data_IF_526931937275
#
_entry.id   IF_526931937275
#
_cell.length_a   1.000
_cell.length_b   1.000
_cell.length_c   1.000
_cell.angle_alpha   90.00
_cell.angle_beta   90.00
_cell.angle_gamma   90.00
#
_symmetry.space_group_name_H-M   'P 1'
#
loop_
_entity.id
_entity.type
_entity.pdbx_description
1 polymer ?
#
# COMPACT_ATOMS: atom_id res chain seq x y z
N UNK A 1 11.33 4.87 26.91
CA UNK A 1 10.15 4.23 25.33
C UNK A 1 8.99 4.27 26.09
N UNK A 2 8.14 4.87 26.02
CA UNK A 2 6.38 4.86 26.02
C UNK A 2 5.67 3.73 25.69
N UNK A 3 5.27 2.41 26.96
CA UNK A 3 5.05 1.09 26.15
C UNK A 3 3.80 1.32 25.24
N UNK A 4 3.76 0.89 23.78
CA UNK A 4 2.69 1.19 23.11
C UNK A 4 1.42 0.29 23.36
N UNK A 5 0.35 1.00 23.77
CA UNK A 5 -0.96 -0.01 24.56
C UNK A 5 -1.36 -0.60 23.27
N UNK A 6 -1.30 -2.17 23.66
CA UNK A 6 -2.06 -3.62 23.04
C UNK A 6 -3.44 -2.82 22.35
N UNK A 7 -3.82 -1.79 22.65
CA UNK A 7 -4.89 -1.47 21.64
C UNK A 7 -4.76 -0.56 20.27
N UNK A 8 -3.65 0.36 20.31
CA UNK A 8 -2.79 0.81 19.54
C UNK A 8 -1.74 0.12 18.43
N UNK A 9 -1.45 -1.18 19.13
CA UNK A 9 -0.62 -2.14 18.77
C UNK A 9 -1.60 -3.01 17.86
N UNK A 10 -3.23 -2.93 18.27
CA UNK A 10 -3.88 -3.44 17.24
C UNK A 10 -4.73 -2.69 16.11
N UNK A 11 -4.57 -1.39 16.53
CA UNK A 11 -4.70 -0.67 15.47
C UNK A 11 -4.00 -0.10 14.36
N UNK A 12 -2.67 -0.66 14.38
CA UNK A 12 -1.59 -0.96 13.66
C UNK A 12 -2.10 -1.71 12.66
N UNK A 13 -2.19 -2.64 13.18
CA UNK A 13 -2.16 -3.84 12.41
C UNK A 13 -3.85 -4.21 11.59
N UNK A 14 -4.39 -3.89 12.10
CA UNK A 14 -5.91 -3.45 11.50
C UNK A 14 -5.55 -2.80 10.18
N UNK A 15 -5.38 -1.02 10.31
CA UNK A 15 -5.35 -0.21 9.20
C UNK A 15 -3.42 -0.56 8.38
N UNK A 16 -2.70 -1.27 8.34
CA UNK A 16 -1.81 -2.36 7.82
C UNK A 16 -2.46 -2.83 6.60
N UNK A 17 -3.76 -3.95 7.35
CA UNK A 17 -4.42 -4.69 6.77
C UNK A 17 -5.22 -4.11 5.74
N UNK A 18 -5.63 -3.22 6.00
CA UNK A 18 -6.54 -2.18 4.75
C UNK A 18 -6.04 -1.71 4.01
N UNK A 19 -4.89 -1.17 4.36
CA UNK A 19 -3.57 -0.32 3.29
C UNK A 19 -3.18 -1.15 2.51
N UNK A 20 -2.51 -2.91 2.58
CA UNK A 20 -2.49 -3.94 2.18
C UNK A 20 -3.35 -3.80 0.87
N UNK A 21 -4.67 -4.51 1.41
CA UNK A 21 -5.79 -4.58 0.35
C UNK A 21 -6.18 -3.56 -0.57
N UNK A 22 -5.56 -2.33 -0.11
CA UNK A 22 -6.02 -1.23 -0.90
C UNK A 22 -4.71 -0.96 -2.05
N UNK A 23 -3.94 -1.17 -1.56
CA UNK A 23 -2.00 -1.21 -2.29
C UNK A 23 -2.63 -2.15 -3.60
N UNK A 24 -2.81 -3.39 -3.53
CA UNK A 24 -3.09 -4.70 -4.09
C UNK A 24 -4.40 -4.28 -4.91
N UNK A 25 -5.29 -3.89 -4.84
CA UNK A 25 -6.36 -3.56 -5.25
C UNK A 25 -6.20 -2.35 -6.13
N UNK A 26 -5.36 -1.95 -5.98
CA UNK A 26 -5.05 -0.49 -6.97
C UNK A 26 -3.90 -1.05 -7.93
N UNK A 27 -3.23 -1.84 -7.76
CA UNK A 27 -2.29 -2.44 -8.88
C UNK A 27 -3.13 -3.55 -8.91
N UNK A 28 -3.76 -4.35 -8.73
CA UNK A 28 -5.00 -5.37 -9.32
C UNK A 28 -5.94 -4.41 -10.62
N UNK A 29 -6.31 -3.24 -10.34
CA UNK A 29 -7.22 -2.68 -11.39
C UNK A 29 -6.13 -2.24 -12.64
N UNK A 30 -4.47 -1.77 -12.01
CA UNK A 30 -3.89 -1.55 -13.28
C UNK A 30 -3.67 -2.40 -14.37
N UNK A 31 -3.48 -3.95 -13.47
CA UNK A 31 -3.64 -5.15 -14.44
C UNK A 31 -4.53 -5.50 -15.41
N UNK A 32 -5.64 -5.42 -15.21
CA UNK A 32 -6.65 -5.29 -15.27
C UNK A 32 -7.27 -4.77 -16.26
N UNK A 33 -6.83 -3.46 -16.78
CA UNK A 33 -6.62 -3.16 -17.78
C UNK A 33 -5.78 -3.19 -18.65
N UNK A 34 -5.05 -4.47 -18.73
CA UNK A 34 -4.24 -5.02 -19.63
C UNK A 34 -4.80 -6.37 -20.66
N UNK A 35 -5.97 -6.95 -19.11
CA UNK A 35 -6.88 -8.11 -19.45
C UNK A 35 -7.62 -7.33 -20.83
N UNK A 36 -8.51 -6.16 -20.80
CA UNK A 36 -9.32 -5.74 -21.33
C UNK A 36 -9.00 -4.89 -22.87
N UNK A 37 -7.49 -4.64 -22.77
CA UNK A 37 -6.71 -5.00 -24.02
C UNK A 37 -6.56 -5.58 -24.84
N UNK A 38 -6.40 -6.78 -24.25
CA UNK A 38 -6.10 -8.07 -24.74
C UNK A 38 -7.60 -8.79 -25.02
N UNK A 39 -8.22 -8.24 -24.65
CA UNK A 39 -10.10 -8.69 -25.15
C UNK A 39 -10.26 -8.07 -26.60
N UNK A 40 -9.69 -6.92 -26.64
CA UNK A 40 -9.67 -6.26 -27.70
C UNK A 40 -8.59 -6.47 -28.64
N UNK A 41 -7.67 -7.18 -28.42
CA UNK A 41 -7.05 -8.06 -29.50
C UNK A 41 -5.92 -6.49 -30.03
N UNK A 42 -5.76 -5.75 -29.12
CA UNK A 42 -4.98 -5.00 -29.13
C UNK A 42 -3.29 -5.06 -28.03
N UNK A 43 -2.81 -6.26 -27.82
CA UNK A 43 -2.04 -6.85 -27.21
C UNK A 43 -2.20 -8.53 -27.24
N UNK A 44 -1.30 -9.32 -27.80
CA UNK A 44 -1.38 -10.57 -27.31
C UNK A 44 -1.17 -11.36 -26.52
N UNK A 45 -1.47 -12.79 -26.66
CA UNK A 45 -1.27 -13.75 -25.13
C UNK A 45 0.36 -13.39 -24.85
N UNK A 46 1.80 -13.14 -25.31
CA UNK A 46 2.61 -13.03 -24.76
C UNK A 46 2.85 -12.36 -24.26
N UNK A 47 1.99 -10.91 -25.03
CA UNK A 47 2.28 -9.35 -24.38
C UNK A 47 1.74 -9.46 -22.98
N UNK A 48 0.55 -10.46 -23.15
CA UNK A 48 -0.45 -10.64 -21.50
C UNK A 48 0.49 -11.12 -20.76
N UNK A 49 0.77 -12.05 -20.96
CA UNK A 49 1.86 -13.37 -20.30
C UNK A 49 2.72 -12.25 -19.27
N UNK A 50 3.89 -11.81 -20.27
CA UNK A 50 5.05 -10.97 -19.65
C UNK A 50 4.39 -9.60 -18.99
N UNK A 51 3.36 -9.56 -19.14
CA UNK A 51 2.45 -8.16 -18.06
C UNK A 51 2.64 -8.54 -16.62
N UNK A 52 1.75 -10.01 -16.51
CA UNK A 52 1.25 -10.79 -15.49
C UNK A 52 2.82 -11.43 -14.73
N UNK A 53 3.63 -11.62 -15.18
CA UNK A 53 5.04 -12.07 -15.19
C UNK A 53 5.80 -10.77 -14.32
N UNK A 54 5.64 -9.64 -14.89
CA UNK A 54 6.35 -8.40 -13.70
C UNK A 54 5.07 -7.97 -13.17
N UNK A 55 4.26 -8.23 -12.92
CA UNK A 55 2.95 -7.71 -11.87
C UNK A 55 3.82 -9.06 -10.73
N UNK A 56 3.82 -9.93 -10.55
CA UNK A 56 3.92 -10.67 -9.91
C UNK A 56 5.01 -10.75 -9.24
N UNK A 57 6.52 -11.02 -10.16
CA UNK A 57 7.74 -10.60 -9.58
C UNK A 57 8.46 -9.40 -9.36
N UNK A 58 7.39 -8.19 -9.72
CA UNK A 58 7.49 -6.58 -9.51
C UNK A 58 6.66 -6.50 -8.32
N UNK A 59 5.54 -5.34 -8.99
CA UNK A 59 4.29 -4.79 -8.40
C UNK A 59 3.89 -5.56 -7.23
N UNK A 60 3.16 -6.86 -6.82
CA UNK A 60 2.85 -7.86 -5.87
C UNK A 60 3.87 -7.84 -4.82
N UNK A 61 5.19 -8.03 -5.36
CA UNK A 61 6.22 -8.48 -4.11
C UNK A 61 6.52 -7.62 -3.58
N UNK A 62 6.64 -6.31 -4.03
CA UNK A 62 7.02 -4.68 -3.33
C UNK A 62 5.78 -4.65 -2.44
N UNK A 63 5.02 -4.83 -3.14
CA UNK A 63 3.64 -4.52 -1.93
C UNK A 63 3.49 -5.41 -0.88
N UNK A 64 3.76 -7.00 -0.98
CA UNK A 64 4.19 -7.66 -0.17
C UNK A 64 5.27 -7.76 1.53
N UNK A 65 6.11 -7.34 0.47
CA UNK A 65 7.51 -6.62 1.30
C UNK A 65 7.55 -5.27 1.90
N UNK A 66 6.33 -4.57 1.57
CA UNK A 66 6.10 -3.33 2.79
C UNK A 66 4.86 -3.84 3.86
N UNK A 67 4.11 -4.83 3.68
CA UNK A 67 3.22 -5.27 4.99
C UNK A 67 3.80 -6.56 5.62
N UNK A 68 5.04 -7.28 5.10
CA UNK A 68 4.98 -8.72 5.82
C UNK A 68 6.38 -8.25 6.49
N UNK A 69 6.38 -7.42 7.72
CA UNK A 69 6.96 -6.78 8.76
C UNK A 69 6.66 -7.21 10.35
N UNK A 70 7.59 -6.90 11.10
CA UNK A 70 6.45 -6.40 12.63
C UNK A 70 6.52 -5.48 12.65
N UNK A 71 6.96 -4.13 12.09
CA UNK A 71 6.91 -3.00 12.39
C UNK A 71 6.11 -2.11 11.22
N UNK A 72 4.80 -2.03 11.28
CA UNK A 72 3.69 -1.94 10.29
C UNK A 72 3.25 -0.23 10.52
N UNK A 73 3.69 0.63 11.56
CA UNK A 73 3.80 1.97 11.54
C UNK A 73 4.51 2.66 9.93
N UNK A 74 4.96 2.53 9.46
CA UNK A 74 5.71 3.21 8.38
C UNK A 74 5.11 2.44 7.06
N UNK A 75 4.40 1.48 7.18
CA UNK A 75 3.55 1.17 6.37
C UNK A 75 2.55 1.47 6.17
N UNK A 76 1.72 1.82 7.12
CA UNK A 76 0.74 2.69 7.25
C UNK A 76 1.09 4.19 7.39
N UNK A 77 2.04 4.50 7.63
CA UNK A 77 2.05 6.26 7.53
C UNK A 77 2.26 6.43 6.13
N UNK A 78 3.05 5.71 5.48
CA UNK A 78 2.75 5.98 4.12
C UNK A 78 2.36 5.68 2.88
N UNK A 79 1.52 4.81 3.80
CA UNK A 79 -0.44 4.70 2.62
C UNK A 79 -1.27 6.32 2.98
N UNK A 80 -1.07 6.73 4.35
CA UNK A 80 -1.16 8.16 4.35
C UNK A 80 -0.95 9.19 3.68
N UNK A 81 0.30 8.71 3.74
CA UNK A 81 1.19 10.20 2.55
C UNK A 81 0.55 9.90 1.25
N UNK A 82 0.67 8.96 0.96
CA UNK A 82 0.18 8.46 -0.60
C UNK A 82 -0.84 8.50 -0.85
N UNK A 83 -1.53 9.21 0.20
CA UNK A 83 -3.63 9.24 0.08
C UNK A 83 -5.01 8.10 -0.10
N UNK A 84 -3.50 7.12 -0.09
CA UNK A 84 -4.72 5.50 0.29
C UNK A 84 -5.47 5.51 1.12
N UNK A 85 -5.14 6.10 2.26
CA UNK A 85 -5.58 5.78 3.38
C UNK A 85 -5.71 7.73 3.76
N UNK A 86 -6.95 8.04 3.90
CA UNK A 86 -7.18 9.39 4.61
C UNK A 86 -6.83 9.45 5.90
N UNK A 87 -6.53 10.91 6.63
CA UNK A 87 -6.35 10.73 8.04
C UNK A 87 -7.34 10.78 8.74
N UNK A 88 -8.35 11.41 7.71
CA UNK A 88 -10.04 11.39 8.90
C UNK A 88 -10.93 10.44 8.97
N UNK A 89 -10.29 8.50 7.78
CA UNK A 89 -10.78 7.75 8.57
C UNK A 89 -10.02 6.50 9.51
N UNK A 90 -8.92 7.09 10.15
CA UNK A 90 -8.10 6.60 11.17
C UNK A 90 -8.50 7.44 12.79
N UNK A 91 -8.50 6.39 13.54
CA UNK A 91 -8.49 7.06 14.54
C UNK A 91 -7.74 7.83 15.04
N UNK A 92 -7.70 8.52 15.60
CA UNK A 92 -6.97 9.89 16.08
C UNK A 92 -5.88 9.55 16.76
N UNK A 93 -5.76 8.41 17.88
CA UNK A 93 -4.48 8.37 18.56
C UNK A 93 -3.81 7.20 18.06
N UNK A 94 -3.81 6.71 16.24
CA UNK A 94 -3.10 6.16 15.58
C UNK A 94 -2.51 7.74 14.66
N UNK A 95 -3.28 8.36 14.16
CA UNK A 95 -3.02 9.12 13.80
C UNK A 95 -1.87 10.20 14.31
N UNK A 96 -1.55 10.47 15.71
CA UNK A 96 -1.07 10.80 16.57
C UNK A 96 0.51 9.97 16.72
N UNK A 97 -0.15 8.94 16.97
CA UNK A 97 1.29 7.84 16.85
C UNK A 97 1.88 7.90 16.00
N UNK A 98 1.73 7.89 14.46
CA UNK A 98 2.29 7.48 13.68
C UNK A 98 2.37 9.32 12.82
N UNK A 99 2.60 10.52 13.25
CA UNK A 99 2.66 11.10 12.83
C UNK A 99 4.15 12.09 12.25
N UNK A 100 4.69 11.49 13.06
CA UNK A 100 6.56 12.09 12.67
C UNK A 100 6.84 11.26 11.12
N UNK A 101 6.17 10.12 11.06
CA UNK A 101 6.71 9.42 9.81
C UNK A 101 5.49 9.74 8.69
N UNK A 102 4.15 9.95 8.75
CA UNK A 102 3.67 10.67 7.77
C UNK A 102 4.68 12.02 7.12
N UNK A 103 4.99 12.95 8.11
CA UNK A 103 5.54 13.65 7.43
C UNK A 103 7.27 13.52 6.88
N UNK A 104 7.56 12.57 7.13
CA UNK A 104 8.79 11.73 6.86
C UNK A 104 8.02 11.71 5.14
N UNK A 105 7.46 10.76 5.08
CA UNK A 105 6.79 10.34 3.62
C UNK A 105 6.34 11.43 3.01
N UNK A 106 5.41 11.80 4.16
CA UNK A 106 4.97 13.44 2.44
C UNK A 106 6.44 14.36 2.36
N UNK A 107 6.97 14.09 3.00
CA UNK A 107 7.96 15.29 2.36
C UNK A 107 8.71 14.13 1.49
N UNK A 108 9.19 13.24 1.65
CA UNK A 108 9.94 11.89 0.77
C UNK A 108 8.83 12.14 -0.72
N UNK A 109 8.09 11.85 -0.79
CA UNK A 109 7.08 12.24 -2.00
C UNK A 109 7.06 13.43 -2.62
N UNK A 110 7.28 14.56 -2.05
CA UNK A 110 7.16 15.91 -2.62
C UNK A 110 8.47 16.26 -3.45
N UNK A 111 9.97 15.42 -2.63
CA UNK A 111 11.01 15.68 -3.23
C UNK A 111 11.36 14.46 -4.62
N UNK A 112 10.24 13.90 -4.88
CA UNK A 112 10.55 12.88 -5.95
C UNK A 112 9.94 13.31 -7.57
#
# INVERSE_FOLDING_TARGET
MQEVSKQLKRLVREWAGIAHDRDLRKALSELRVQFDRWDRGEIDSFELNELVHRFHQGTAREIWKRYATTHLEPAVASAVAAGLLRKEELPIELVQHIAGLIEFYEQDLSAS
#
